data_IF_463615422487
#
_entry.id   IF_463615422487
#
_cell.length_a   1.000
_cell.length_b   1.000
_cell.length_c   1.000
_cell.angle_alpha   90.00
_cell.angle_beta   90.00
_cell.angle_gamma   90.00
#
_symmetry.space_group_name_H-M   'P 1'
#
loop_
_entity.id
_entity.type
_entity.pdbx_description
1 polymer ?
#
# COMPACT_ATOMS: atom_id res chain seq x y z
N UNK A 1 -3.75 13.61 16.12
CA UNK A 1 -4.68 14.02 14.37
C UNK A 1 -3.59 14.44 13.35
N UNK A 2 -3.49 13.79 11.59
CA UNK A 2 -2.98 13.73 10.92
C UNK A 2 -3.07 15.27 10.13
N UNK A 3 -2.12 15.91 9.75
CA UNK A 3 -2.37 16.62 9.14
C UNK A 3 -2.02 16.99 7.59
N UNK A 4 -2.48 17.61 7.04
CA UNK A 4 -2.36 17.94 5.75
C UNK A 4 -0.85 19.30 5.61
N UNK A 5 0.04 18.93 4.74
CA UNK A 5 1.39 19.85 4.95
C UNK A 5 1.85 19.69 3.51
N UNK A 6 1.41 18.95 2.52
CA UNK A 6 2.05 18.60 1.43
C UNK A 6 0.76 18.35 0.20
N UNK A 7 0.91 18.89 -1.21
CA UNK A 7 0.52 18.71 -2.36
C UNK A 7 0.04 16.71 -2.41
N UNK A 8 1.36 16.52 -1.98
CA UNK A 8 1.49 14.59 -1.57
C UNK A 8 0.75 13.79 -0.84
N UNK A 9 0.45 14.85 0.49
CA UNK A 9 -0.40 14.14 1.55
C UNK A 9 -1.76 13.98 1.19
N UNK A 10 -2.62 15.48 0.42
CA UNK A 10 -3.71 16.16 0.31
C UNK A 10 -4.20 14.83 -0.36
N UNK A 11 -3.39 14.71 -1.77
CA UNK A 11 -3.95 13.96 -3.24
C UNK A 11 -4.16 12.46 -2.27
N UNK A 12 -3.71 11.63 -1.36
CA UNK A 12 -3.59 10.43 -0.91
C UNK A 12 -4.66 10.25 0.20
N UNK A 13 -5.32 11.78 0.84
CA UNK A 13 -6.26 11.97 1.47
C UNK A 13 -7.60 11.94 0.79
N UNK A 14 -6.97 12.99 -0.28
CA UNK A 14 -8.41 12.42 -1.22
C UNK A 14 -8.72 11.41 -2.17
N UNK A 15 -7.72 10.67 -2.48
CA UNK A 15 -7.42 8.97 -2.97
C UNK A 15 -8.33 8.19 -2.15
N UNK A 16 -7.70 7.70 -0.95
CA UNK A 16 -8.51 7.33 0.41
C UNK A 16 -9.47 7.33 0.48
N UNK A 17 -9.73 8.93 0.78
CA UNK A 17 -11.58 9.31 0.94
C UNK A 17 -12.46 8.92 -0.33
N UNK A 18 -12.14 9.09 -1.23
CA UNK A 18 -13.05 8.55 -2.51
C UNK A 18 -13.10 7.18 -2.80
N UNK A 19 -12.00 6.51 -2.57
CA UNK A 19 -12.15 4.91 -2.52
C UNK A 19 -13.22 4.35 -1.16
N UNK A 20 -12.78 5.19 -0.07
CA UNK A 20 -13.37 4.95 0.40
C UNK A 20 -15.35 4.75 0.92
N UNK A 21 -15.55 5.70 -0.24
CA UNK A 21 -16.82 6.27 -0.31
C UNK A 21 -17.11 5.27 -1.61
N UNK A 22 -16.61 4.46 -2.57
CA UNK A 22 -16.56 4.01 -3.70
C UNK A 22 -16.80 4.28 -4.88
N UNK A 23 -16.68 5.83 -5.14
CA UNK A 23 -16.48 6.42 -6.09
C UNK A 23 -15.49 6.45 -6.81
N UNK A 24 -15.42 7.00 -8.41
CA UNK A 24 -14.68 6.27 -9.49
C UNK A 24 -13.61 7.86 -9.32
N UNK A 25 -12.87 8.25 -10.02
CA UNK A 25 -12.24 9.68 -11.04
C UNK A 25 -13.49 10.58 -11.53
N UNK A 26 -13.88 9.71 -12.45
CA UNK A 26 -14.66 10.06 -13.35
C UNK A 26 -16.23 10.73 -12.69
N UNK A 27 -16.79 9.94 -11.55
CA UNK A 27 -18.14 10.61 -11.00
C UNK A 27 -17.62 11.37 -9.51
N UNK A 28 -16.24 11.58 -9.13
CA UNK A 28 -15.80 12.50 -8.28
C UNK A 28 -15.73 14.00 -9.00
N UNK A 29 -15.36 14.03 -9.96
CA UNK A 29 -14.72 14.72 -11.21
C UNK A 29 -16.41 15.37 -11.42
N UNK A 30 -17.51 14.76 -12.11
CA UNK A 30 -18.49 15.35 -11.86
C UNK A 30 -19.76 15.66 -10.85
N UNK A 31 -19.09 15.16 -9.80
CA UNK A 31 -19.59 15.80 -8.63
C UNK A 31 -19.18 17.44 -7.84
N UNK A 32 -17.49 17.48 -8.54
CA UNK A 32 -17.09 18.49 -8.50
C UNK A 32 -17.31 19.68 -9.22
N UNK A 33 -17.55 19.17 -10.41
CA UNK A 33 -17.77 19.85 -11.57
C UNK A 33 -16.16 20.47 -12.31
N UNK A 34 -15.33 19.16 -12.08
CA UNK A 34 -13.63 19.08 -12.31
C UNK A 34 -13.61 18.12 -13.89
N UNK A 35 -12.88 18.23 -14.53
CA UNK A 35 -12.22 17.27 -14.99
C UNK A 35 -11.87 16.05 -14.42
N UNK A 36 -11.79 14.26 -14.88
CA UNK A 36 -10.97 13.34 -14.61
C UNK A 36 -9.85 13.52 -14.54
N UNK A 37 -9.32 14.71 -15.76
CA UNK A 37 -8.01 14.37 -15.51
C UNK A 37 -7.19 15.63 -14.48
N UNK A 38 -7.72 17.01 -14.11
CA UNK A 38 -7.56 17.19 -12.90
C UNK A 38 -7.49 16.33 -11.78
N UNK A 39 -8.69 15.58 -11.14
CA UNK A 39 -8.80 14.96 -10.17
C UNK A 39 -7.49 14.07 -10.21
N UNK A 40 -7.67 13.21 -11.45
CA UNK A 40 -6.29 12.36 -11.57
C UNK A 40 -4.61 13.15 -11.03
N UNK A 41 -4.52 14.04 -11.38
CA UNK A 41 -3.35 14.81 -11.30
C UNK A 41 -3.39 15.45 -9.96
N UNK A 42 -3.96 15.68 -8.94
CA UNK A 42 -4.44 16.28 -8.29
C UNK A 42 -4.02 15.34 -6.63
N UNK A 43 -5.25 13.71 -7.28
CA UNK A 43 -4.50 12.70 -6.40
C UNK A 43 -3.30 12.15 -6.24
N UNK A 44 -2.46 12.29 -7.72
CA UNK A 44 -1.06 12.04 -7.82
C UNK A 44 -0.56 13.06 -6.91
N UNK A 45 -0.34 14.51 -6.08
CA UNK A 45 0.04 15.39 -5.98
C UNK A 45 1.11 16.50 -6.99
N UNK A 46 0.71 16.28 -8.27
CA UNK A 46 1.41 16.86 -8.99
C UNK A 46 1.62 17.81 -8.58
N UNK A 47 2.90 19.20 -8.75
CA UNK A 47 3.34 20.11 -8.61
C UNK A 47 2.69 21.26 -9.23
N UNK A 48 2.81 20.90 -10.48
CA UNK A 48 1.62 21.84 -11.25
C UNK A 48 0.23 21.90 -11.04
N UNK A 49 -0.50 21.65 -9.79
CA UNK A 49 -1.56 22.20 -9.85
C UNK A 49 -1.24 23.46 -8.63
N UNK A 50 -0.10 23.70 -8.26
CA UNK A 50 0.44 24.93 -7.86
C UNK A 50 0.04 24.78 -5.97
N UNK A 51 -0.34 23.78 -5.44
CA UNK A 51 -1.05 23.53 -4.35
C UNK A 51 0.05 23.82 -3.34
N UNK A 52 1.13 23.02 -3.85
CA UNK A 52 2.86 22.77 -3.20
C UNK A 52 3.00 24.14 -2.12
N UNK A 53 2.91 25.51 -2.80
CA UNK A 53 3.40 26.48 -2.41
C UNK A 53 2.57 26.74 -1.38
N UNK A 54 1.52 27.15 -1.99
CA UNK A 54 0.04 27.59 -0.88
C UNK A 54 0.66 26.61 0.11
N UNK A 55 0.12 25.70 0.42
CA UNK A 55 0.59 24.53 1.78
C UNK A 55 1.58 24.87 2.51
N UNK A 56 2.86 24.72 2.07
CA UNK A 56 4.15 24.89 2.24
C UNK A 56 4.00 26.48 3.58
N UNK A 57 3.58 27.55 2.67
CA UNK A 57 3.18 29.14 3.07
C UNK A 57 2.16 28.60 4.32
N UNK A 58 1.51 27.80 3.92
CA UNK A 58 0.86 27.95 5.60
C UNK A 58 1.17 27.14 6.69
N UNK A 59 1.81 26.37 6.26
CA UNK A 59 2.67 25.44 7.23
C UNK A 59 3.58 26.53 7.88
N UNK A 60 3.98 27.22 7.14
CA UNK A 60 5.61 28.25 7.72
C UNK A 60 4.60 29.27 8.51
N UNK A 61 3.63 29.57 8.01
CA UNK A 61 2.22 30.52 9.15
C UNK A 61 1.63 29.61 10.59
N UNK A 62 2.12 28.43 10.64
CA UNK A 62 1.93 27.76 11.81
C UNK A 62 -0.04 27.86 11.02
N UNK A 63 -0.41 27.60 10.02
CA UNK A 63 -1.84 27.46 9.39
C UNK A 63 -2.26 25.62 9.42
N UNK A 64 -2.23 24.82 10.00
CA UNK A 64 -2.67 23.64 9.87
C UNK A 64 -3.97 23.27 8.93
N UNK A 65 -3.96 22.88 8.16
CA UNK A 65 -5.30 21.47 7.69
C UNK A 65 -5.61 20.53 8.42
N UNK A 66 -6.65 20.21 8.70
CA UNK A 66 -6.90 18.59 9.43
C UNK A 66 -7.46 18.00 8.22
N UNK A 67 -6.36 16.87 8.34
CA UNK A 67 -7.17 15.33 7.32
C UNK A 67 -8.10 15.12 7.84
N UNK A 68 -8.91 14.26 7.05
CA UNK A 68 -9.70 13.05 6.91
C UNK A 68 -9.10 12.39 8.04
N UNK A 69 -9.41 11.28 9.03
CA UNK A 69 -9.79 9.84 9.31
C UNK A 69 -8.71 9.33 8.41
N UNK A 70 -7.38 8.61 8.91
CA UNK A 70 -6.67 7.63 7.66
C UNK A 70 -7.68 6.51 7.22
N UNK A 71 -7.45 6.22 5.64
CA UNK A 71 -8.22 5.12 5.17
C UNK A 71 -7.31 4.03 4.86
N UNK A 72 -7.99 2.79 5.37
CA UNK A 72 -7.15 1.77 4.76
C UNK A 72 -5.97 1.58 3.31
N UNK A 73 -6.96 2.34 2.02
CA UNK A 73 -6.30 2.94 1.03
C UNK A 73 -5.16 3.98 1.13
N UNK A 74 -5.44 4.71 2.07
CA UNK A 74 -3.97 5.93 2.11
C UNK A 74 -2.66 4.93 3.11
N UNK A 75 -3.17 4.29 3.62
CA UNK A 75 -2.14 3.10 4.93
C UNK A 75 -1.80 2.04 3.54
N UNK A 76 -1.76 1.61 2.62
CA UNK A 76 -1.88 0.71 1.11
C UNK A 76 -0.56 1.91 0.67
N UNK A 77 -0.94 2.49 0.56
CA UNK A 77 -0.16 3.52 -0.78
C UNK A 77 0.76 4.50 0.02
N UNK A 78 0.67 4.97 1.24
CA UNK A 78 1.73 5.25 1.65
C UNK A 78 3.00 4.46 2.14
N UNK A 79 2.89 2.99 2.25
CA UNK A 79 3.74 1.55 2.64
C UNK A 79 4.31 1.30 1.20
N UNK A 80 2.98 1.37 0.10
CA UNK A 80 3.80 1.16 -0.88
C UNK A 80 5.03 1.91 -1.71
N UNK A 81 4.96 3.41 -1.10
CA UNK A 81 6.03 5.02 -1.41
C UNK A 81 7.07 4.40 -0.67
N UNK A 82 6.72 4.41 0.79
CA UNK A 82 8.21 4.17 1.67
C UNK A 82 9.03 3.31 0.95
N UNK A 83 8.26 1.67 0.69
CA UNK A 83 8.48 0.53 0.09
C UNK A 83 9.55 0.84 -1.21
N UNK A 84 9.15 1.83 -2.30
CA UNK A 84 9.81 2.23 -3.01
C UNK A 84 11.59 3.07 -2.79
N UNK A 85 11.07 4.04 -1.19
CA UNK A 85 12.17 4.64 -1.47
C UNK A 85 13.62 3.50 -0.97
N UNK A 86 13.10 2.16 -0.19
CA UNK A 86 13.97 1.64 0.26
C UNK A 86 14.68 0.38 -0.68
N UNK A 87 13.47 0.62 -1.66
CA UNK A 87 13.89 -0.25 -2.38
C UNK A 87 14.94 0.03 -3.60
N UNK A 88 14.93 1.57 -3.56
CA UNK A 88 15.78 2.48 -4.42
C UNK A 88 17.17 2.61 -3.20
N UNK A 89 17.20 2.49 -2.08
CA UNK A 89 18.12 2.23 -1.03
C UNK A 89 18.93 1.05 -1.20
N UNK A 90 18.69 0.12 -1.77
CA UNK A 90 18.94 -1.15 -1.44
C UNK A 90 18.61 -1.82 -0.24
N UNK A 91 17.69 -1.34 0.57
CA UNK A 91 17.54 -2.31 1.48
C UNK A 91 16.06 -2.74 1.95
N UNK A 92 16.18 -3.93 0.96
CA UNK A 92 15.29 -4.92 1.15
C UNK A 92 14.17 -5.05 2.36
N UNK A 93 15.47 -5.73 3.39
CA UNK A 93 15.15 -5.81 4.44
C UNK A 93 14.02 -4.69 5.07
N UNK A 94 14.41 -3.47 5.44
CA UNK A 94 13.51 -2.70 5.90
C UNK A 94 12.05 -2.44 5.35
N UNK A 95 12.24 -2.90 3.87
CA UNK A 95 10.86 -2.74 2.78
C UNK A 95 10.44 -3.70 3.25
N UNK A 96 10.36 -4.99 3.29
CA UNK A 96 9.86 -6.82 3.80
C UNK A 96 9.39 -6.08 5.11
N UNK A 97 9.51 -5.44 6.15
CA UNK A 97 9.17 -5.10 7.66
C UNK A 97 8.26 -3.77 7.23
N UNK A 98 8.05 -3.14 6.41
CA UNK A 98 7.18 -1.35 6.28
C UNK A 98 5.97 -2.49 5.67
N UNK A 99 6.14 -3.47 4.91
CA UNK A 99 4.80 -4.42 3.96
C UNK A 99 4.19 -4.89 5.18
N UNK A 100 4.93 -5.60 6.26
CA UNK A 100 4.17 -6.55 7.45
C UNK A 100 3.63 -5.57 8.10
N UNK A 101 4.66 -4.71 8.40
CA UNK A 101 3.48 -3.15 9.30
C UNK A 101 2.43 -3.20 8.60
N UNK A 102 2.10 -2.52 7.32
CA UNK A 102 1.24 -2.06 6.75
C UNK A 102 0.04 -3.23 6.71
N UNK A 103 0.57 -4.50 6.79
CA UNK A 103 -0.96 -5.66 6.55
C UNK A 103 -1.34 -5.31 8.07
N UNK A 104 -0.67 -5.41 9.29
CA UNK A 104 -1.21 -5.32 10.49
C UNK A 104 -1.65 -4.49 10.53
N UNK A 105 -1.66 -3.76 10.13
CA UNK A 105 -2.45 -1.84 10.39
C UNK A 105 -3.80 -2.10 9.42
N UNK A 106 -3.40 -2.91 8.21
CA UNK A 106 -4.81 -2.87 7.73
C UNK A 106 -6.03 -3.92 8.29
N UNK A 107 -5.03 -5.07 8.81
CA UNK A 107 -6.00 -5.91 9.36
C UNK A 107 -7.38 -5.25 10.49
N UNK A 108 -6.12 -4.60 11.28
CA UNK A 108 -6.98 -3.41 12.44
C UNK A 108 -8.14 -2.88 11.52
N UNK A 109 -8.08 -2.49 10.76
CA UNK A 109 -9.28 -1.05 9.88
C UNK A 109 -9.64 -1.82 9.50
N UNK A 110 -9.74 -3.37 9.32
CA UNK A 110 -11.48 -3.99 8.21
C UNK A 110 -11.57 -3.38 6.99
N UNK A 111 -10.82 -3.22 6.25
CA UNK A 111 -11.45 -2.57 4.86
C UNK A 111 -11.90 -3.34 3.95
N UNK A 112 -13.16 -2.75 3.30
CA UNK A 112 -13.64 -3.76 1.96
C UNK A 112 -12.96 -3.72 0.79
N UNK A 113 -12.53 -2.77 1.21
CA UNK A 113 -12.04 -2.35 -0.69
C UNK A 113 -10.75 -1.77 -0.27
N UNK A 114 -9.76 -2.47 -1.26
CA UNK A 114 -8.50 -2.00 -1.85
C UNK A 114 -7.86 -1.80 -3.39
N UNK A 115 -7.63 -1.06 -3.54
CA UNK A 115 -7.57 -0.08 -5.27
C UNK A 115 -5.52 -0.83 -5.08
N UNK A 116 -5.47 -0.97 -6.94
CA UNK A 116 -3.70 -0.84 -6.51
C UNK A 116 -2.94 0.37 -6.49
N UNK A 117 -2.38 0.02 -5.66
CA UNK A 117 -1.23 1.21 -4.77
C UNK A 117 0.05 1.21 -5.90
N UNK A 118 0.36 2.72 -5.76
CA UNK A 118 1.58 2.93 -6.81
C UNK A 118 2.53 2.00 -6.41
N UNK A 119 3.20 1.83 -7.52
CA UNK A 119 4.65 0.71 -7.94
C UNK A 119 5.70 1.16 -6.70
N UNK A 120 6.01 -0.06 -6.36
CA UNK A 120 7.72 -0.13 -5.33
C UNK A 120 8.65 -0.05 -6.33
N UNK A 121 8.52 -0.28 -7.96
CA UNK A 121 9.49 -0.37 -8.74
C UNK A 121 10.35 -1.73 -8.42
N UNK A 122 10.18 -2.75 -7.73
CA UNK A 122 10.04 -3.94 -7.67
C UNK A 122 8.88 -5.04 -7.89
N UNK A 123 8.90 -6.03 -8.81
CA UNK A 123 8.30 -6.84 -9.08
C UNK A 123 8.19 -7.81 -7.34
N UNK A 124 9.19 -8.32 -7.05
CA UNK A 124 8.60 -9.36 -5.70
C UNK A 124 8.17 -7.91 -4.72
N UNK A 125 7.97 -6.80 -4.28
CA UNK A 125 7.38 -6.37 -3.48
C UNK A 125 5.73 -6.09 -4.18
N UNK A 126 5.88 -5.68 -5.09
CA UNK A 126 4.24 -5.57 -6.29
C UNK A 126 3.77 -6.69 -5.79
N UNK A 127 4.27 -7.63 -6.01
CA UNK A 127 3.73 -8.93 -5.57
C UNK A 127 3.09 -9.65 -4.10
N UNK A 128 3.79 -8.85 -3.31
CA UNK A 128 3.69 -8.85 -2.18
C UNK A 128 2.66 -8.22 -1.47
N UNK A 129 2.45 -7.16 -1.94
CA UNK A 129 1.53 -5.92 -1.61
C UNK A 129 -0.06 -6.66 -2.06
N UNK A 130 0.25 -7.47 -3.59
CA UNK A 130 -1.17 -7.96 -4.21
C UNK A 130 -1.53 -8.93 -3.13
N UNK A 131 -0.61 -9.88 -2.55
CA UNK A 131 -0.72 -11.25 -1.56
C UNK A 131 -1.20 -10.04 -0.27
N UNK A 132 -0.66 -10.10 0.12
CA UNK A 132 -0.70 -9.44 1.48
C UNK A 132 -2.35 -8.74 1.29
N UNK A 133 -2.86 -8.27 0.73
CA UNK A 133 -4.01 -7.11 0.66
C UNK A 133 -4.93 -8.01 0.42
N UNK A 134 -5.11 -9.12 -0.32
CA UNK A 134 -5.71 -10.62 -0.57
C UNK A 134 -6.10 -11.15 0.74
N UNK A 135 -5.33 -11.55 1.67
CA UNK A 135 -4.84 -12.29 2.91
C UNK A 135 -5.89 -11.14 3.57
N UNK A 136 -5.33 -9.55 3.65
CA UNK A 136 -6.35 -8.97 4.33
C UNK A 136 -7.96 -9.30 3.91
N UNK A 137 -8.05 -8.68 3.14
CA UNK A 137 -9.71 -9.14 2.27
C UNK A 137 -10.47 -10.06 2.33
N UNK A 138 -9.51 -11.53 2.20
CA UNK A 138 -10.22 -12.49 2.18
C UNK A 138 -11.09 -12.80 4.08
N UNK A 139 -10.06 -12.10 5.48
CA UNK A 139 -10.84 -12.34 6.44
C UNK A 139 -12.10 -11.82 6.55
N UNK A 140 -12.64 -10.73 6.06
CA UNK A 140 -13.66 -10.17 6.06
C UNK A 140 -15.10 -10.14 4.77
N UNK A 141 -14.67 -11.16 4.31
CA UNK A 141 -15.76 -11.71 3.26
C UNK A 141 -15.64 -10.45 2.29
N UNK A 142 -14.96 -9.55 2.08
CA UNK A 142 -14.60 -9.34 0.97
C UNK A 142 -13.95 -9.41 -0.15
N UNK A 143 -14.59 -8.61 -1.47
CA UNK A 143 -13.95 -9.25 -3.14
C UNK A 143 -12.55 -8.60 -2.73
N UNK A 144 -11.95 -9.73 -2.99
CA UNK A 144 -10.19 -10.25 -3.55
C UNK A 144 -9.94 -9.14 -4.43
N UNK A 145 -9.09 -8.29 -4.47
CA UNK A 145 -8.52 -7.54 -5.18
C UNK A 145 -7.90 -8.04 -6.44
N UNK A 146 -8.39 -7.22 -7.99
CA UNK A 146 -8.07 -7.70 -8.99
C UNK A 146 -6.69 -7.65 -9.40
N UNK A 147 -5.82 -6.87 -8.81
CA UNK A 147 -4.52 -6.59 -9.37
C UNK A 147 -3.52 -7.32 -8.64
N UNK A 148 -2.32 -6.92 -9.06
CA UNK A 148 -0.96 -7.73 -9.13
C UNK A 148 -0.86 -9.00 -9.88
N UNK A 149 0.27 -9.66 -9.88
CA UNK A 149 0.70 -10.63 -10.87
C UNK A 149 1.56 -12.05 -9.83
N UNK A 150 1.21 -12.97 -10.16
CA UNK A 150 2.01 -13.81 -9.33
C UNK A 150 3.58 -13.64 -10.16
N UNK A 151 4.68 -13.80 -9.66
CA UNK A 151 5.83 -14.49 -9.80
C UNK A 151 6.29 -15.36 -10.50
N UNK A 152 7.19 -15.22 -11.57
CA UNK A 152 7.63 -16.15 -12.23
C UNK A 152 7.81 -17.28 -11.86
N UNK A 153 9.15 -16.87 -10.59
CA UNK A 153 10.01 -18.28 -10.19
C UNK A 153 9.46 -17.57 -8.45
N UNK A 154 10.23 -18.78 -7.46
CA UNK A 154 9.69 -18.83 -5.90
C UNK A 154 10.65 -17.52 -5.45
N UNK A 155 9.76 -17.05 -4.63
CA UNK A 155 10.55 -15.69 -3.89
C UNK A 155 10.74 -16.27 -2.58
N UNK A 156 11.96 -16.41 -1.66
CA UNK A 156 12.21 -16.54 -0.59
C UNK A 156 12.67 -15.46 -0.18
N UNK A 157 11.97 -14.24 0.69
CA UNK A 157 12.31 -13.40 1.14
C UNK A 157 13.79 -13.66 2.24
N UNK A 158 13.54 -14.83 2.83
CA UNK A 158 15.23 -15.05 3.70
C UNK A 158 16.44 -14.80 3.02
N UNK A 159 16.06 -15.30 1.93
CA UNK A 159 17.88 -15.67 1.18
C UNK A 159 18.33 -14.72 1.27
N UNK A 160 17.71 -13.04 1.36
CA UNK A 160 18.46 -11.85 0.77
C UNK A 160 19.50 -12.00 2.29
N UNK A 161 19.24 -13.16 2.82
CA UNK A 161 20.16 -12.59 4.95
C UNK A 161 20.99 -13.91 4.61
N UNK A 162 20.48 -14.85 4.06
CA UNK A 162 21.70 -16.45 4.40
C UNK A 162 20.95 -17.39 3.15
N UNK A 163 21.67 -18.26 3.20
CA UNK A 163 22.17 -19.71 2.30
C UNK A 163 20.50 -20.41 2.76
N UNK A 164 19.47 -20.80 1.71
CA UNK A 164 18.51 -21.83 2.40
C UNK A 164 18.72 -22.99 2.33
N UNK A 165 18.70 -24.21 3.23
CA UNK A 165 18.75 -25.45 2.66
C UNK A 165 17.47 -25.86 2.55
N UNK A 166 17.81 -27.11 1.39
CA UNK A 166 16.28 -27.64 0.75
C UNK A 166 15.05 -28.13 1.89
N UNK A 167 15.66 -28.10 3.48
CA UNK A 167 15.11 -28.83 4.45
C UNK A 167 14.02 -27.77 4.76
N UNK A 168 15.07 -26.52 4.58
CA UNK A 168 14.49 -25.16 5.52
C UNK A 168 13.62 -24.29 3.72
N UNK A 169 13.73 -25.04 2.91
CA UNK A 169 12.40 -24.44 2.08
C UNK A 169 11.04 -25.23 1.97
N UNK A 170 11.34 -26.32 2.05
CA UNK A 170 9.98 -27.14 2.11
C UNK A 170 9.13 -27.02 3.95
N UNK A 171 9.86 -26.32 4.73
CA UNK A 171 9.30 -25.65 6.11
C UNK A 171 8.67 -24.87 5.48
N UNK A 172 9.38 -23.58 5.13
CA UNK A 172 8.85 -22.45 4.77
C UNK A 172 7.84 -22.39 3.37
N UNK A 173 7.76 -23.55 2.46
CA UNK A 173 6.78 -23.72 1.71
C UNK A 173 4.97 -24.08 2.80
N UNK A 174 5.47 -25.23 3.36
CA UNK A 174 4.15 -25.87 4.07
C UNK A 174 3.90 -24.82 5.29
N UNK A 175 4.77 -23.85 5.59
CA UNK A 175 3.60 -22.77 6.73
C UNK A 175 3.74 -21.76 5.81
N UNK A 176 3.56 -21.37 4.67
CA UNK A 176 3.39 -19.96 4.53
C UNK A 176 1.94 -20.10 4.15
N UNK A 177 1.39 -19.07 4.10
CA UNK A 177 0.08 -18.93 3.74
C UNK A 177 -0.73 -18.72 2.65
N UNK A 178 -2.10 -19.12 2.33
CA UNK A 178 -1.79 -19.75 1.35
C UNK A 178 -2.08 -18.48 -0.04
N UNK A 179 -2.52 -16.99 0.39
CA UNK A 179 -2.72 -15.75 -0.50
C UNK A 179 -1.11 -15.67 -1.07
N UNK A 180 0.08 -16.00 -0.17
CA UNK A 180 1.22 -15.86 -0.38
C UNK A 180 1.73 -16.64 -1.14
N UNK A 181 2.06 -17.93 -0.97
CA UNK A 181 2.06 -19.01 -1.83
C UNK A 181 1.68 -18.91 -3.29
N UNK A 182 0.41 -19.00 -3.68
CA UNK A 182 -0.69 -18.10 -4.47
C UNK A 182 -0.23 -17.70 -5.76
N UNK A 183 1.00 -16.37 -4.78
CA UNK A 183 2.01 -15.17 -6.06
C UNK A 183 3.63 -16.11 -6.05
N UNK A 184 3.39 -17.13 -5.58
CA UNK A 184 5.25 -17.70 -5.59
C UNK A 184 6.04 -16.94 -4.37
N UNK A 185 5.77 -16.52 -3.67
CA UNK A 185 6.32 -15.61 -2.14
C UNK A 185 6.11 -16.98 -1.40
N UNK A 186 7.49 -17.09 -0.82
CA UNK A 186 7.33 -18.12 0.47
C UNK A 186 7.95 -17.18 1.60
N UNK A 187 7.31 -16.61 2.64
CA UNK A 187 7.96 -16.39 4.14
C UNK A 187 7.69 -16.84 5.32
N UNK A 188 8.50 -16.67 6.16
CA UNK A 188 8.09 -16.85 7.76
C UNK A 188 8.65 -15.82 8.33
N UNK A 189 7.13 -15.57 8.49
CA UNK A 189 7.24 -13.99 9.70
C UNK A 189 6.18 -14.20 10.73
N UNK A 190 6.34 -13.70 12.28
CA UNK A 190 6.01 -14.17 13.59
C UNK A 190 4.49 -13.24 13.07
N UNK A 191 4.70 -12.00 12.06
CA UNK A 191 3.52 -11.07 11.74
C UNK A 191 2.37 -11.28 11.00
N UNK A 192 2.34 -12.72 9.94
CA UNK A 192 1.51 -13.36 9.33
C UNK A 192 0.85 -14.26 10.43
N UNK A 193 1.47 -14.95 10.95
CA UNK A 193 0.26 -15.97 12.11
C UNK A 193 -0.14 -14.69 12.58
N UNK A 194 -0.21 -13.75 12.60
CA UNK A 194 -0.81 -12.35 13.35
C UNK A 194 -1.89 -11.95 12.34
N UNK A 195 -1.42 -11.96 11.08
CA UNK A 195 -2.69 -11.77 10.14
C UNK A 195 -3.88 -13.07 9.36
N UNK A 196 -3.15 -14.28 9.82
CA UNK A 196 -4.06 -15.70 9.39
C UNK A 196 -5.08 -15.61 10.64
N UNK A 197 -5.17 -15.49 12.01
CA UNK A 197 -6.21 -15.49 13.33
C UNK A 197 -7.71 -14.35 12.96
#
# INVERSE_FOLDING_TARGET
MKTIDSAQTLGQAIRGARIARGLSQQALAELSGLSRKYIGDLELGKETIELGAALRVAATMDIVWNAPAETPQAVLDQAARAIAQEINNDDSRFALQLAMDCFLRLKSMKPFRLKKPPTTGSQHFDALLAAGAREVLDHHHSTPPRWGSKLADPWFPAEDRMELTDEFRALTIKRTPRRFAEFNIFLKDNSLDQLCV
#
